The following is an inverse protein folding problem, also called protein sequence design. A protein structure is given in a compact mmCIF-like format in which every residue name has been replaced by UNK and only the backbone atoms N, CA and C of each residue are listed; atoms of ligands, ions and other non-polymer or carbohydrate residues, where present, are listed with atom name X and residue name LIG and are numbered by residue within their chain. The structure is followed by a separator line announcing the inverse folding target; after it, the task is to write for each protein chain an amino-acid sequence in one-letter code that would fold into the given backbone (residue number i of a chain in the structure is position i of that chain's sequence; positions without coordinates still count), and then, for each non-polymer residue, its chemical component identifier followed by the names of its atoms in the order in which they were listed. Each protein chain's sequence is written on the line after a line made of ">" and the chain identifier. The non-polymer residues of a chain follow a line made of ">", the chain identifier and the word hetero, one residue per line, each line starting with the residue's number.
data_IF_855584594095
#
_entry.id   IF_855584594095
#
_cell.length_a   1.000
_cell.length_b   1.000
_cell.length_c   1.000
_cell.angle_alpha   90.00
_cell.angle_beta   90.00
_cell.angle_gamma   90.00
#
_symmetry.space_group_name_H-M   'P 1'
#
loop_
_entity.id
_entity.type
_entity.pdbx_description
1 polymer ?
#
# COMPACT_ATOMS: atom_id res chain seq x y z
N UNK A 1 25.55 -14.69 2.68
CA UNK A 1 24.02 -14.50 3.10
C UNK A 1 23.20 -13.89 1.80
N UNK A 2 23.44 -13.30 0.98
CA UNK A 2 22.78 -12.38 0.34
C UNK A 2 21.87 -13.26 -0.95
N UNK A 3 21.93 -14.55 -0.74
CA UNK A 3 21.23 -15.26 -2.10
C UNK A 3 20.05 -15.51 -2.06
N UNK A 4 19.73 -16.28 -0.85
CA UNK A 4 18.32 -16.73 -0.72
C UNK A 4 17.32 -15.49 -0.52
N UNK A 5 17.95 -14.06 -0.04
CA UNK A 5 16.62 -12.76 0.31
C UNK A 5 16.32 -12.38 -1.47
N UNK A 6 17.03 -12.67 -2.28
CA UNK A 6 16.76 -12.53 -3.65
C UNK A 6 15.93 -13.40 -3.95
N UNK A 7 15.87 -14.60 -3.71
CA UNK A 7 15.12 -15.29 -4.70
C UNK A 7 13.65 -15.50 -4.23
N UNK A 8 13.11 -15.52 -2.45
CA UNK A 8 12.19 -15.05 -1.57
C UNK A 8 11.76 -13.94 -2.85
N UNK A 9 12.43 -12.82 -2.72
CA UNK A 9 11.50 -11.67 -3.39
C UNK A 9 11.03 -11.50 -4.58
N UNK A 10 11.83 -12.07 -5.70
CA UNK A 10 11.16 -12.53 -6.82
C UNK A 10 10.05 -14.02 -6.85
N UNK A 11 9.90 -14.95 -5.82
CA UNK A 11 8.58 -15.22 -5.97
C UNK A 11 7.40 -14.70 -5.00
N UNK A 12 7.42 -13.68 -4.45
CA UNK A 12 6.42 -12.88 -3.76
C UNK A 12 5.77 -11.88 -4.88
N UNK A 13 7.07 -11.06 -5.81
CA UNK A 13 6.70 -10.52 -7.31
C UNK A 13 5.76 -11.20 -8.22
N UNK A 14 6.04 -12.30 -8.06
CA UNK A 14 5.95 -13.48 -9.40
C UNK A 14 4.43 -13.38 -8.94
N UNK A 15 4.23 -14.22 -7.66
CA UNK A 15 2.55 -14.43 -7.16
C UNK A 15 2.22 -12.99 -6.91
N UNK A 16 2.42 -11.88 -6.71
CA UNK A 16 1.50 -10.83 -6.90
C UNK A 16 1.10 -10.68 -8.08
N UNK A 17 2.21 -10.77 -9.39
CA UNK A 17 1.74 -10.15 -10.46
C UNK A 17 1.02 -11.30 -11.44
N UNK A 18 1.13 -12.44 -10.87
CA UNK A 18 0.38 -13.58 -11.93
C UNK A 18 -1.33 -13.13 -10.94
N UNK A 19 -1.33 -12.69 -9.42
CA UNK A 19 -2.48 -12.24 -9.11
C UNK A 19 -2.83 -11.15 -9.67
N UNK A 20 -2.41 -10.55 -9.87
CA UNK A 20 -2.80 -9.36 -10.85
C UNK A 20 -2.84 -9.59 -12.34
N UNK A 21 -2.76 -10.53 -12.80
CA UNK A 21 -2.90 -10.73 -14.84
C UNK A 21 -4.20 -11.72 -14.39
N UNK A 22 -4.67 -12.24 -12.90
CA UNK A 22 -5.76 -13.09 -13.04
C UNK A 22 -6.85 -12.45 -12.47
N UNK A 23 -6.52 -10.89 -12.48
CA UNK A 23 -7.77 -10.66 -11.87
C UNK A 23 -8.21 -10.75 -10.70
N UNK A 24 -7.51 -10.96 -9.64
CA UNK A 24 -7.76 -11.02 -8.01
C UNK A 24 -7.11 -10.16 -7.45
N UNK A 25 -6.35 -9.14 -7.49
CA UNK A 25 -5.86 -8.28 -7.11
C UNK A 25 -5.89 -6.52 -8.12
N UNK A 26 -5.98 -5.50 -7.61
CA UNK A 26 -5.61 -4.09 -8.65
C UNK A 26 -4.86 -3.32 -7.59
N UNK A 27 -4.61 -2.22 -8.36
CA UNK A 27 -3.99 -1.18 -7.76
C UNK A 27 -3.21 -0.09 -9.26
N UNK A 28 -3.13 1.15 -8.85
CA UNK A 28 -2.26 2.10 -9.72
C UNK A 28 -0.57 1.47 -9.99
N UNK A 29 0.13 0.89 -9.43
CA UNK A 29 1.04 0.67 -9.82
C UNK A 29 1.05 -0.57 -9.90
N UNK A 30 0.10 -1.38 -10.40
CA UNK A 30 0.40 -2.83 -10.73
C UNK A 30 1.00 -2.91 -12.37
N UNK A 31 0.21 -2.18 -13.07
CA UNK A 31 0.77 -2.50 -14.57
C UNK A 31 2.11 -1.45 -14.41
N UNK A 32 2.78 -0.90 -13.54
CA UNK A 32 4.04 -0.35 -13.87
C UNK A 32 4.85 -1.76 -13.25
N UNK A 33 4.50 -1.93 -12.21
CA UNK A 33 5.15 -3.59 -11.35
C UNK A 33 5.37 -4.97 -12.20
N UNK A 34 4.00 -5.07 -12.81
CA UNK A 34 4.12 -6.21 -13.42
C UNK A 34 3.88 -6.39 -15.13
N UNK A 35 3.93 -5.55 -16.03
CA UNK A 35 3.92 -5.71 -17.19
C UNK A 35 5.25 -6.45 -17.78
N UNK A 36 6.50 -5.81 -17.38
CA UNK A 36 8.12 -6.65 -17.80
C UNK A 36 8.48 -7.36 -17.17
N UNK A 37 8.21 -7.56 -15.33
CA UNK A 37 8.78 -8.27 -14.84
C UNK A 37 10.41 -8.77 -14.91
N UNK A 38 10.65 -7.76 -14.95
CA UNK A 38 12.21 -7.50 -15.04
C UNK A 38 12.74 -6.37 -13.81
N UNK A 39 12.71 -7.35 -12.59
CA UNK A 39 12.68 -6.38 -11.51
C UNK A 39 13.98 -6.68 -10.77
N UNK A 40 14.83 -4.95 -10.90
CA UNK A 40 15.86 -5.02 -10.18
C UNK A 40 15.70 -4.94 -8.70
N UNK A 41 15.51 -6.05 -7.83
CA UNK A 41 15.53 -5.97 -6.29
C UNK A 41 17.09 -5.88 -5.64
N UNK A 42 17.10 -5.00 -5.09
CA UNK A 42 18.44 -4.49 -4.37
C UNK A 42 18.25 -4.58 -3.21
N UNK A 43 17.23 -4.96 -2.09
CA UNK A 43 16.81 -4.97 -0.96
C UNK A 43 15.47 -6.12 -0.64
N UNK A 44 15.40 -6.94 0.33
CA UNK A 44 14.29 -7.72 0.88
C UNK A 44 14.53 -8.03 2.00
N UNK A 45 13.61 -7.29 2.99
CA UNK A 45 13.75 -7.89 4.35
C UNK A 45 11.69 -8.58 4.43
N UNK A 46 12.25 -9.76 5.23
CA UNK A 46 10.67 -10.14 5.78
C UNK A 46 10.66 -10.69 7.25
N UNK A 47 9.92 -10.32 8.49
CA UNK A 47 10.01 -9.96 9.35
C UNK A 47 8.70 -10.10 10.15
N UNK A 48 8.64 -9.02 10.94
CA UNK A 48 6.70 -8.23 11.27
C UNK A 48 6.47 -7.50 10.03
N UNK A 49 7.40 -7.23 9.03
CA UNK A 49 6.64 -6.94 7.73
C UNK A 49 7.78 -7.24 6.93
N UNK A 50 7.01 -7.45 5.44
CA UNK A 50 7.76 -7.56 3.60
C UNK A 50 7.65 -6.30 3.38
N UNK A 51 9.11 -5.47 3.47
CA UNK A 51 9.72 -4.92 2.58
C UNK A 51 10.59 -5.16 1.27
N UNK A 52 9.98 -4.50 0.30
CA UNK A 52 10.89 -5.35 -1.42
C UNK A 52 11.34 -3.80 -1.79
N UNK A 53 12.78 -3.21 -2.36
CA UNK A 53 13.05 -2.41 -3.00
C UNK A 53 14.03 -2.02 -4.08
N UNK A 54 13.39 -1.91 -5.16
CA UNK A 54 13.33 -2.04 -6.67
C UNK A 54 14.23 -0.64 -7.02
N UNK A 55 15.11 -0.87 -8.12
CA UNK A 55 14.97 0.36 -9.08
C UNK A 55 15.04 0.18 -10.20
N UNK A 56 14.08 1.09 -10.69
CA UNK A 56 12.86 1.56 -11.59
C UNK A 56 13.70 2.97 -12.08
N UNK A 57 14.17 2.99 -13.59
CA UNK A 57 14.47 4.15 -14.55
C UNK A 57 15.04 4.84 -13.61
N UNK A 58 15.87 4.54 -13.05
CA UNK A 58 17.23 5.71 -11.70
C UNK A 58 16.36 6.06 -10.39
N UNK A 59 14.72 5.58 -9.97
CA UNK A 59 14.16 5.57 -8.77
C UNK A 59 14.16 4.29 -8.05
N UNK A 60 14.19 4.62 -6.91
CA UNK A 60 14.11 3.47 -5.92
C UNK A 60 12.23 3.76 -5.57
N UNK A 61 11.67 2.36 -5.72
CA UNK A 61 10.72 1.78 -5.32
C UNK A 61 10.80 0.87 -3.73
N UNK A 62 9.89 1.43 -3.13
CA UNK A 62 9.48 0.55 -1.68
C UNK A 62 8.42 -0.01 -1.29
N UNK A 63 7.97 -1.19 -2.02
CA UNK A 63 6.95 -2.16 -1.49
C UNK A 63 7.17 -2.56 0.21
N UNK A 64 6.02 -2.14 0.52
CA UNK A 64 5.65 -2.28 1.91
C UNK A 64 4.56 -3.45 2.04
N UNK A 65 4.37 -4.52 2.46
CA UNK A 65 3.46 -4.74 3.12
C UNK A 65 3.42 -5.70 4.75
N UNK A 66 2.23 -6.34 5.47
CA UNK A 66 2.26 -6.96 6.92
C UNK A 66 2.62 -8.37 6.52
N UNK A 67 2.25 -8.53 5.27
CA UNK A 67 2.33 -10.08 5.03
C UNK A 67 2.31 -10.66 3.49
N UNK A 68 3.77 -11.23 2.90
CA UNK A 68 4.00 -11.26 1.53
C UNK A 68 2.74 -11.73 0.74
N UNK A 69 1.58 -12.37 0.89
CA UNK A 69 0.56 -13.80 0.01
C UNK A 69 -0.67 -12.19 0.69
N UNK A 70 -1.42 -12.29 -0.17
CA UNK A 70 -2.76 -11.21 -0.47
C UNK A 70 -3.69 -12.51 0.21
N UNK A 71 -2.84 -13.72 0.57
CA UNK A 71 -3.82 -15.03 1.07
C UNK A 71 -4.21 -14.63 2.71
N UNK A 72 -3.28 -13.87 3.05
CA UNK A 72 -3.34 -13.80 5.02
C UNK A 72 -4.25 -12.97 5.28
N UNK A 73 -4.43 -11.94 4.44
CA UNK A 73 -5.36 -11.23 5.01
C UNK A 73 -6.91 -11.29 4.56
N UNK A 74 -7.51 -11.09 6.17
CA UNK A 74 -8.86 -11.64 6.19
C UNK A 74 -9.67 -10.74 4.74
N UNK A 75 -10.91 -11.32 4.58
CA UNK A 75 -11.20 -10.85 3.50
C UNK A 75 -12.69 -9.62 3.91
N UNK A 76 -13.75 -9.24 3.27
CA UNK A 76 -15.02 -9.17 3.91
C UNK A 76 -15.74 -9.62 2.64
N UNK A 77 -16.93 -10.05 3.31
CA UNK A 77 -18.06 -10.42 2.17
C UNK A 77 -18.27 -9.95 0.92
N UNK A 78 -18.17 -10.22 0.21
CA UNK A 78 -18.17 -10.08 -1.58
C UNK A 78 -20.00 -9.82 -1.75
N UNK A 79 -20.52 -9.90 -1.14
CA UNK A 79 -21.82 -9.86 -1.34
C UNK A 79 -22.19 -8.19 -0.54
N UNK A 80 -21.33 -7.39 0.24
CA UNK A 80 -21.60 -6.21 0.28
C UNK A 80 -22.22 -5.86 -0.55
N UNK A 81 -23.15 -4.24 -0.66
CA UNK A 81 -23.36 -3.26 -1.43
C UNK A 81 -22.23 -2.10 -1.18
N UNK A 82 -21.90 -1.31 -2.19
CA UNK A 82 -20.85 -0.49 -2.03
C UNK A 82 -20.86 0.40 -0.79
N UNK A 83 -22.07 0.82 -0.44
CA UNK A 83 -22.45 1.59 0.77
C UNK A 83 -22.51 0.44 2.04
N UNK A 84 -22.68 -0.39 2.12
CA UNK A 84 -21.89 -0.80 3.63
C UNK A 84 -20.98 -1.01 3.52
N UNK A 85 -20.02 -1.34 2.67
CA UNK A 85 -18.47 -2.05 1.91
C UNK A 85 -17.72 -0.63 3.01
N UNK A 86 -18.25 0.84 2.22
CA UNK A 86 -17.94 2.01 2.35
C UNK A 86 -17.97 2.35 4.12
N UNK A 87 -19.18 1.85 4.53
CA UNK A 87 -19.26 1.69 5.82
C UNK A 87 -18.98 1.46 6.92
N UNK A 88 -18.40 0.12 6.52
CA UNK A 88 -16.82 -1.21 7.00
C UNK A 88 -15.35 0.21 7.15
N UNK A 89 -15.33 0.72 5.84
CA UNK A 89 -14.25 1.28 5.62
C UNK A 89 -13.96 2.42 6.71
N UNK A 90 -15.22 3.02 6.38
CA UNK A 90 -15.32 4.21 7.46
C UNK A 90 -15.07 4.13 9.19
N UNK A 91 -15.65 2.98 9.35
CA UNK A 91 -16.26 2.55 11.09
C UNK A 91 -14.25 2.21 11.32
N UNK A 92 -13.91 1.21 10.19
CA UNK A 92 -12.13 0.78 10.55
C UNK A 92 -11.45 2.25 10.79
N UNK A 93 -11.58 3.37 9.29
CA UNK A 93 -10.66 4.35 9.58
C UNK A 93 -10.86 5.20 11.04
N UNK A 94 -12.15 5.14 11.23
CA UNK A 94 -12.39 6.19 12.60
C UNK A 94 -12.01 5.44 13.96
N UNK A 95 -11.95 3.87 13.92
CA UNK A 95 -11.37 3.06 15.11
C UNK A 95 -9.84 3.17 15.18
N UNK A 96 -9.03 3.24 13.61
CA UNK A 96 -7.31 3.26 13.90
C UNK A 96 -7.04 4.71 14.56
N UNK A 97 -7.58 6.03 13.44
CA UNK A 97 -7.16 7.39 13.53
C UNK A 97 -7.92 7.80 15.28
N UNK A 98 -9.17 7.28 15.49
CA UNK A 98 -9.82 8.43 16.36
C UNK A 98 -10.05 9.47 15.93
N UNK A 99 -10.70 9.53 14.59
CA UNK A 99 -10.48 10.98 14.11
C UNK A 99 -12.42 11.32 14.10
N UNK A 100 -13.08 10.37 14.00
CA UNK A 100 -14.64 10.55 14.15
C UNK A 100 -15.27 11.38 12.96
N UNK A 101 -14.43 10.82 11.64
CA UNK A 101 -14.92 11.44 10.54
C UNK A 101 -16.75 11.16 10.53
N UNK A 102 -17.23 12.17 10.08
CA UNK A 102 -18.66 12.08 10.27
C UNK A 102 -19.38 11.26 8.49
N UNK A 103 -20.28 10.76 8.43
CA UNK A 103 -20.76 9.88 7.42
C UNK A 103 -21.51 10.58 5.90
N UNK A 104 -21.29 11.36 6.02
CA UNK A 104 -21.42 12.33 5.14
C UNK A 104 -20.18 12.64 3.95
N UNK A 105 -18.70 12.63 4.59
CA UNK A 105 -17.57 12.51 4.23
C UNK A 105 -16.93 11.48 3.66
N UNK A 106 -17.68 10.12 3.49
CA UNK A 106 -17.29 8.52 3.23
C UNK A 106 -17.35 8.83 1.82
N UNK A 107 -17.48 9.60 0.65
CA UNK A 107 -17.36 10.00 -0.49
C UNK A 107 -15.79 10.11 -0.56
N UNK A 108 -15.65 11.30 0.02
CA UNK A 108 -14.47 12.26 0.18
C UNK A 108 -13.18 11.26 0.53
N UNK A 109 -13.31 10.26 1.51
CA UNK A 109 -12.52 9.02 1.97
C UNK A 109 -12.07 8.57 1.14
N UNK A 110 -13.28 7.67 0.54
CA UNK A 110 -13.24 6.52 -0.09
C UNK A 110 -12.35 6.79 -1.42
N UNK A 111 -12.14 8.27 -1.89
CA UNK A 111 -11.38 8.64 -2.63
C UNK A 111 -10.30 8.81 -2.29
N UNK A 112 -9.60 9.04 -1.40
CA UNK A 112 -8.48 9.43 -0.60
C UNK A 112 -7.95 8.31 -0.43
N UNK A 113 -8.57 7.22 -0.22
CA UNK A 113 -8.20 6.27 0.04
C UNK A 113 -7.54 5.09 -1.51
N UNK A 114 -8.67 5.68 -2.00
CA UNK A 114 -8.07 4.97 -3.45
C UNK A 114 -8.71 5.88 -4.81
N UNK A 115 -7.25 6.38 -5.29
CA UNK A 115 -7.18 7.57 -5.82
C UNK A 115 -8.04 6.98 -7.50
N UNK A 116 -8.15 5.70 -7.48
CA UNK A 116 -8.49 5.72 -8.83
C UNK A 116 -10.10 5.88 -9.11
N UNK A 117 -10.92 6.03 -8.27
CA UNK A 117 -12.41 6.81 -8.43
C UNK A 117 -12.74 7.91 -8.53
N UNK A 118 -11.46 8.96 -8.23
CA UNK A 118 -11.39 10.53 -9.15
C UNK A 118 -11.50 10.19 -10.31
N UNK A 119 -10.12 8.88 -11.03
CA UNK A 119 -10.10 9.07 -12.40
C UNK A 119 -11.14 8.55 -13.05
N UNK A 120 -12.02 7.51 -12.66
CA UNK A 120 -13.33 7.08 -13.39
C UNK A 120 -14.58 7.58 -12.13
N UNK A 121 -14.92 8.20 -12.89
CA UNK A 121 -16.43 9.28 -11.76
C UNK A 121 -17.52 8.50 -12.45
N UNK A 122 -18.69 7.91 -11.23
CA UNK A 122 -19.38 7.21 -11.43
C UNK A 122 -19.47 5.91 -11.57
N UNK A 123 -18.57 5.65 -11.89
CA UNK A 123 -17.69 3.72 -11.90
C UNK A 123 -17.98 3.47 -10.55
N UNK A 124 -18.49 2.12 -9.98
CA UNK A 124 -18.30 1.54 -8.76
C UNK A 124 -17.01 1.00 -8.80
N UNK A 125 -16.70 1.35 -7.61
CA UNK A 125 -15.54 0.27 -7.23
C UNK A 125 -15.58 -1.55 -7.38
N UNK A 126 -14.93 -2.25 -8.15
CA UNK A 126 -14.93 -3.14 -8.97
C UNK A 126 -14.84 -4.26 -7.03
N UNK A 127 -15.28 -5.65 -7.02
CA UNK A 127 -15.08 -6.45 -6.11
C UNK A 127 -13.66 -6.77 -5.31
N UNK A 128 -12.61 -6.71 -6.79
CA UNK A 128 -11.17 -6.93 -6.68
C UNK A 128 -10.50 -5.53 -6.02
N UNK A 129 -10.80 -4.43 -6.49
CA UNK A 129 -10.49 -3.30 -6.02
C UNK A 129 -10.93 -2.95 -4.35
N UNK A 130 -12.47 -3.59 -3.79
CA UNK A 130 -12.56 -3.58 -2.65
C UNK A 130 -11.74 -4.53 -1.99
N UNK A 131 -11.50 -6.16 -2.31
CA UNK A 131 -10.55 -6.68 -1.70
C UNK A 131 -9.15 -6.24 -1.40
N UNK A 132 -8.43 -5.37 -2.45
CA UNK A 132 -7.55 -5.06 -2.66
C UNK A 132 -7.22 -3.60 -1.56
N UNK A 133 -8.28 -3.08 -1.35
CA UNK A 133 -8.20 -1.65 -0.35
C UNK A 133 -8.42 -2.48 0.76
N UNK A 134 -9.19 -3.04 0.98
CA UNK A 134 -9.43 -4.13 2.53
C UNK A 134 -8.04 -4.65 2.98
N UNK A 135 -7.20 -4.82 1.82
CA UNK A 135 -6.02 -5.82 2.75
C UNK A 135 -4.92 -4.61 2.76
N UNK A 136 -4.98 -3.81 2.54
CA UNK A 136 -4.07 -2.63 2.59
C UNK A 136 -4.49 -1.59 3.74
N UNK A 137 -5.80 -1.75 4.28
CA UNK A 137 -6.70 -1.55 5.30
C UNK A 137 -6.75 -1.56 6.66
N UNK A 138 -5.96 -3.01 6.33
CA UNK A 138 -5.45 -4.09 7.27
C UNK A 138 -4.15 -3.80 8.30
N UNK A 139 -3.58 -2.39 7.54
CA UNK A 139 -2.03 -2.22 7.82
C UNK A 139 -2.11 -0.74 8.10
N UNK A 140 -2.03 -0.88 9.70
CA UNK A 140 -2.15 1.09 10.48
C UNK A 140 -1.11 2.12 9.72
N UNK A 141 -0.07 1.40 9.21
CA UNK A 141 0.88 2.55 8.31
C UNK A 141 0.53 2.78 7.29
N UNK A 142 0.03 1.99 6.42
CA UNK A 142 -1.31 2.59 5.24
C UNK A 142 -2.08 3.68 5.39
N UNK A 143 -2.74 3.35 6.49
CA UNK A 143 -4.26 4.07 6.75
C UNK A 143 -3.29 5.56 7.18
N UNK A 144 -2.21 5.47 7.80
CA UNK A 144 -2.28 6.95 8.51
C UNK A 144 -1.47 7.62 7.02
N UNK A 145 -0.29 7.15 6.53
CA UNK A 145 0.01 7.54 5.39
C UNK A 145 -0.61 7.96 4.08
N UNK A 146 -2.27 7.52 4.17
CA UNK A 146 -2.99 7.42 3.07
C UNK A 146 -3.76 9.00 3.60
N UNK A 147 -4.10 8.74 4.64
CA UNK A 147 -5.10 10.24 5.53
C UNK A 147 -4.55 10.91 6.17
N UNK A 148 -3.59 11.14 6.62
CA UNK A 148 -2.83 12.09 7.16
C UNK A 148 -1.28 12.99 6.16
N UNK A 149 -1.39 12.78 4.90
CA UNK A 149 -0.37 13.88 4.47
C UNK A 149 0.05 15.27 4.76
N UNK A 150 -1.60 15.96 5.10
CA UNK A 150 -1.85 17.25 5.18
C UNK A 150 -0.63 18.06 6.51
N UNK A 151 0.04 16.57 7.32
CA UNK A 151 0.97 16.96 8.59
C UNK A 151 2.24 17.36 7.82
N UNK A 152 2.99 16.81 6.49
CA UNK A 152 4.37 16.60 5.97
C UNK A 152 5.11 15.80 6.67
N UNK A 153 4.87 14.86 7.88
CA UNK A 153 5.46 13.82 8.71
C UNK A 153 5.44 12.84 8.29
N UNK A 154 4.55 12.43 7.23
CA UNK A 154 4.26 10.78 6.85
C UNK A 154 5.15 11.07 5.23
N UNK A 155 5.18 10.23 5.07
CA UNK A 155 6.03 9.82 3.72
C UNK A 155 4.52 9.54 2.85
N UNK A 156 4.62 10.34 1.42
CA UNK A 156 3.27 9.89 0.68
C UNK A 156 3.44 8.75 -0.26
N UNK A 157 2.15 7.74 -0.04
CA UNK A 157 1.99 6.24 -1.05
C UNK A 157 1.79 7.39 -2.79
N UNK A 158 2.85 6.40 -2.63
CA UNK A 158 3.38 6.87 -4.15
C UNK A 158 1.82 5.48 -5.53
N UNK A 159 1.87 4.36 -5.03
CA UNK A 159 0.39 3.82 -5.34
C UNK A 159 0.42 2.80 -4.70
N UNK A 160 -0.24 1.59 -5.50
CA UNK A 160 -0.61 0.30 -4.54
C UNK A 160 -0.52 -0.69 -5.62
N UNK A 161 -0.01 -1.94 -5.03
CA UNK A 161 -0.84 -3.19 -5.67
C UNK A 161 -1.24 -4.81 -5.13
N UNK A 162 -2.57 -5.16 -4.94
CA UNK A 162 -2.70 -5.89 -3.89
C UNK A 162 -2.55 -5.31 -2.80
N UNK A 163 -1.99 -5.88 -1.80
CA UNK A 163 -1.67 -5.77 -0.46
C UNK A 163 -0.25 -4.85 -0.23
N UNK A 164 0.37 -4.52 -1.28
CA UNK A 164 1.55 -3.83 -1.41
C UNK A 164 1.20 -2.50 -1.75
N UNK A 165 1.91 -1.36 -0.40
CA UNK A 165 1.77 -0.16 -0.88
C UNK A 165 3.33 0.13 -0.85
N UNK A 166 3.20 1.31 -2.16
CA UNK A 166 4.27 1.61 -2.24
C UNK A 166 4.66 3.34 -1.65
N UNK A 167 5.78 3.97 -0.50
CA UNK A 167 5.75 5.45 -0.31
C UNK A 167 7.07 6.05 -1.53
N UNK A 168 7.02 7.50 -1.20
CA UNK A 168 8.07 7.76 -1.69
C UNK A 168 9.33 7.39 -0.92
N UNK A 169 10.38 7.61 -2.07
CA UNK A 169 12.19 7.18 -1.02
C UNK A 169 12.22 8.22 -0.19
N UNK A 170 12.21 8.19 0.99
CA UNK A 170 13.04 9.10 1.62
C UNK A 170 13.81 9.17 1.79
N UNK A 171 15.11 10.44 1.24
CA UNK A 171 16.20 10.42 1.78
C UNK A 171 16.64 11.08 3.05
N UNK A 172 17.53 9.65 3.76
CA UNK A 172 17.74 10.22 4.90
C UNK A 172 18.45 11.39 5.63
N UNK A 173 17.63 12.31 6.27
CA UNK A 173 18.32 14.01 6.39
C UNK A 173 19.60 13.31 7.04
N UNK A 174 20.97 14.16 6.02
CA UNK A 174 22.07 13.94 6.61
C UNK A 174 22.20 14.87 7.75
N UNK A 175 22.04 14.85 8.83
CA UNK A 175 22.06 15.40 10.04
C UNK A 175 23.47 15.87 9.94
N UNK A 176 23.83 17.31 10.03
CA UNK A 176 24.62 18.03 9.92
C UNK A 176 25.69 17.74 11.14
N UNK A 177 26.98 17.77 10.94
CA UNK A 177 27.96 17.01 12.16
C UNK A 177 27.44 17.51 14.04
N UNK A 178 26.95 18.78 13.93
CA UNK A 178 27.02 19.07 15.19
C UNK A 178 25.68 18.45 15.62
N UNK A 179 24.48 18.02 15.39
CA UNK A 179 23.65 16.93 16.27
C UNK A 179 24.47 15.80 16.12
N UNK A 180 25.67 15.36 15.98
CA UNK A 180 25.41 13.80 16.48
C UNK A 180 26.71 14.16 17.47
N UNK A 181 26.80 15.56 17.85
CA UNK A 181 27.55 15.69 18.83
C UNK A 181 26.83 15.99 20.29
N UNK A 182 25.56 16.02 20.32
CA UNK A 182 24.69 16.38 21.30
C UNK A 182 24.46 14.44 22.15
N UNK A 183 25.94 14.85 22.74
CA UNK A 183 26.09 13.54 24.25
C UNK A 183 24.80 14.42 25.09
N UNK A 184 24.00 13.19 25.51
CA UNK A 184 23.08 13.12 26.64
C UNK A 184 23.99 12.41 27.76
#
# INVERSE_FOLDING_TARGET
>A
MHRHGRSRAVEVLTELCDAFQEGRVSGDLCNRLCYYRDWKVTDYYEGNKVVLVLKDGGQTAVLKSVHPSMSDFSRLDRKLTYDQYSDKVLALINEELRLGWPRHYKKHLMEVLWPTLRRTPGEQMSEVDRDSLWALLQQPEFILFRVLPLTRVTPKIIGTCGQFYSTEALVAFRMKGYYMNLKV
#
